data_IF_809350845286
#
_entry.id   IF_809350845286
#
_cell.length_a   1.000
_cell.length_b   1.000
_cell.length_c   1.000
_cell.angle_alpha   90.00
_cell.angle_beta   90.00
_cell.angle_gamma   90.00
#
_symmetry.space_group_name_H-M   'P 1'
#
loop_
_entity.id
_entity.type
_entity.pdbx_description
1 polymer ?
#
# COMPACT_ATOMS: atom_id res chain seq x y z
N UNK A 1 -16.49 -43.56 5.87
CA UNK A 1 -18.22 -42.27 5.57
C UNK A 1 -17.42 -41.23 6.32
N UNK A 2 -17.43 -41.26 7.92
CA UNK A 2 -16.65 -39.93 9.32
C UNK A 2 -15.67 -39.70 8.98
N UNK A 3 -14.59 -40.87 8.23
CA UNK A 3 -12.80 -40.24 8.41
C UNK A 3 -12.53 -39.36 6.89
N UNK A 4 -13.13 -39.82 5.51
CA UNK A 4 -13.27 -38.85 4.67
C UNK A 4 -14.00 -37.85 4.58
N UNK A 5 -14.74 -37.79 5.04
CA UNK A 5 -15.44 -36.35 5.57
C UNK A 5 -14.56 -35.33 6.06
N UNK A 6 -13.77 -35.93 7.20
CA UNK A 6 -13.15 -34.96 8.08
C UNK A 6 -11.40 -34.63 6.93
N UNK A 7 -11.17 -35.53 6.26
CA UNK A 7 -9.92 -35.00 5.45
C UNK A 7 -10.69 -34.17 4.04
N UNK A 8 -11.60 -34.52 3.59
CA UNK A 8 -12.06 -33.36 3.00
C UNK A 8 -12.28 -31.90 3.54
N UNK A 9 -12.58 -31.56 4.72
CA UNK A 9 -13.26 -30.85 5.61
C UNK A 9 -11.63 -29.93 5.54
N UNK A 10 -11.03 -30.98 5.87
CA UNK A 10 -9.43 -30.44 6.67
C UNK A 10 -8.85 -29.35 5.00
N UNK A 11 -8.98 -30.05 4.01
CA UNK A 11 -8.75 -29.92 2.53
C UNK A 11 -9.03 -28.68 1.91
N UNK A 12 -10.42 -28.47 2.61
CA UNK A 12 -11.06 -26.77 2.19
C UNK A 12 -10.74 -26.08 2.90
N UNK A 13 -10.82 -26.50 4.36
CA UNK A 13 -10.44 -24.95 5.08
C UNK A 13 -8.91 -25.03 4.45
N UNK A 14 -7.74 -26.09 4.63
CA UNK A 14 -6.33 -24.99 3.76
C UNK A 14 -6.14 -24.31 2.92
N UNK A 15 -7.57 -24.87 1.87
CA UNK A 15 -7.78 -24.02 0.42
C UNK A 15 -7.84 -22.76 0.90
N UNK A 16 -8.74 -22.59 1.69
CA UNK A 16 -9.04 -20.82 1.56
C UNK A 16 -8.42 -20.79 2.81
N UNK A 17 -7.16 -20.98 3.53
CA UNK A 17 -6.39 -20.23 4.20
C UNK A 17 -5.45 -19.93 3.09
N UNK A 18 -5.32 -19.85 2.02
CA UNK A 18 -4.47 -19.13 0.74
C UNK A 18 -5.03 -18.52 0.15
N UNK A 19 -5.95 -17.47 0.61
CA UNK A 19 -5.97 -15.89 -0.06
C UNK A 19 -4.75 -15.31 0.37
N UNK A 20 -3.70 -14.72 -1.15
CA UNK A 20 -2.93 -13.75 -0.07
C UNK A 20 -4.13 -12.48 -0.39
N UNK A 21 -3.22 -11.67 0.87
CA UNK A 21 -3.93 -10.71 1.15
C UNK A 21 -3.11 -9.78 0.19
N UNK A 22 -4.05 -9.06 -0.22
CA UNK A 22 -3.59 -7.85 -0.79
C UNK A 22 -3.26 -6.41 -0.31
N UNK A 23 -1.68 -6.33 -0.29
CA UNK A 23 -1.12 -5.46 0.98
C UNK A 23 -2.12 -3.91 0.01
N UNK A 24 -2.70 -3.39 -0.01
CA UNK A 24 -3.12 -2.39 0.24
C UNK A 24 -2.73 -1.18 1.08
N UNK A 25 -2.22 0.38 0.78
CA UNK A 25 -1.85 1.06 2.13
C UNK A 25 -3.09 1.18 2.64
N UNK A 26 -3.11 1.59 4.44
CA UNK A 26 -4.68 1.78 4.95
C UNK A 26 -5.21 3.72 4.60
N UNK A 27 -6.04 3.18 5.03
CA UNK A 27 -6.66 4.52 4.47
C UNK A 27 -6.00 6.09 5.46
N UNK A 28 -5.37 5.55 5.76
CA UNK A 28 -4.59 7.06 6.84
C UNK A 28 -3.41 7.39 5.78
N UNK A 29 -2.90 6.72 5.26
CA UNK A 29 -1.56 5.68 4.31
C UNK A 29 -1.88 7.09 2.63
N UNK A 30 -2.83 6.13 2.11
CA UNK A 30 -3.54 6.36 1.16
C UNK A 30 -4.49 8.01 1.12
N UNK A 31 -4.49 8.36 2.67
CA UNK A 31 -5.10 9.86 2.53
C UNK A 31 -3.59 10.52 2.71
N UNK A 32 -2.71 10.61 3.45
CA UNK A 32 -0.97 11.24 3.39
C UNK A 32 -0.65 11.07 1.89
N UNK A 33 -1.08 10.12 1.30
CA UNK A 33 -0.06 10.13 -0.32
C UNK A 33 -0.53 10.78 -0.91
N UNK A 34 -2.07 11.01 -1.35
CA UNK A 34 -3.42 11.35 -2.36
C UNK A 34 -2.77 13.01 -1.66
N UNK A 35 -2.17 13.58 -0.77
CA UNK A 35 -1.91 14.76 -0.46
C UNK A 35 -0.41 15.94 -0.89
N UNK A 36 0.36 14.80 -1.14
CA UNK A 36 1.91 14.96 -2.03
C UNK A 36 1.42 16.11 -2.90
N UNK A 37 0.56 16.36 -3.77
CA UNK A 37 -0.11 16.95 -4.64
C UNK A 37 -1.22 18.19 -4.89
N UNK A 38 -1.62 18.37 -3.21
CA UNK A 38 -2.45 19.08 -3.22
C UNK A 38 -2.15 20.77 -2.34
N UNK A 39 -1.50 21.15 -3.12
CA UNK A 39 -1.44 22.82 -2.79
C UNK A 39 -3.28 22.95 -2.88
N UNK A 40 -3.54 24.07 -2.26
CA UNK A 40 -4.74 24.52 -2.30
C UNK A 40 -4.99 24.90 -3.53
N UNK A 41 -5.56 24.37 -4.13
CA UNK A 41 -6.17 24.01 -5.36
C UNK A 41 -7.31 25.50 -5.78
N UNK A 42 -6.74 26.65 -5.67
CA UNK A 42 -8.50 27.34 -5.83
C UNK A 42 -8.77 27.25 -7.38
N UNK A 43 -8.42 26.33 -8.49
CA UNK A 43 -9.37 25.72 -9.33
C UNK A 43 -10.48 24.75 -9.00
N UNK A 44 -9.98 23.77 -8.51
CA UNK A 44 -10.56 22.98 -7.86
C UNK A 44 -12.13 23.38 -7.34
N UNK A 45 -11.98 24.28 -6.40
CA UNK A 45 -13.15 24.37 -5.22
C UNK A 45 -13.32 23.60 -3.89
N UNK A 46 -12.32 22.75 -4.04
CA UNK A 46 -12.25 21.70 -2.48
C UNK A 46 -11.91 22.32 -1.24
N UNK A 47 -12.70 22.39 -0.25
CA UNK A 47 -12.68 23.38 1.09
C UNK A 47 -11.55 21.99 1.71
N UNK A 48 -10.39 22.67 1.98
CA UNK A 48 -9.46 22.82 2.97
C UNK A 48 -9.28 23.15 4.26
N UNK A 49 -9.27 22.44 5.27
CA UNK A 49 -9.43 23.01 7.33
C UNK A 49 -8.29 21.97 7.23
N UNK A 50 -7.31 22.81 8.52
CA UNK A 50 -6.31 22.26 9.09
C UNK A 50 -6.24 22.85 10.33
N UNK A 51 -6.42 21.47 11.23
CA UNK A 51 -6.38 22.08 12.51
C UNK A 51 -5.26 21.50 13.77
N UNK A 52 -4.26 22.46 14.19
CA UNK A 52 -3.22 21.94 14.55
C UNK A 52 -3.34 21.86 16.30
N UNK A 53 -3.34 20.83 16.39
CA UNK A 53 -3.48 19.90 17.82
C UNK A 53 -2.29 20.19 18.76
N UNK A 54 -1.18 19.82 18.71
CA UNK A 54 0.42 20.05 19.50
C UNK A 54 1.70 19.80 18.98
N UNK A 55 2.58 20.47 19.26
CA UNK A 55 3.71 20.15 18.48
C UNK A 55 4.64 19.47 19.32
N UNK A 56 5.31 18.23 19.11
CA UNK A 56 6.11 17.77 19.57
C UNK A 56 8.00 18.09 19.38
N UNK A 57 8.14 18.33 20.36
CA UNK A 57 9.52 19.36 20.65
C UNK A 57 10.57 18.47 21.20
N UNK A 58 11.73 17.68 20.41
CA UNK A 58 12.88 16.92 21.34
C UNK A 58 14.01 17.68 20.76
N UNK A 59 14.48 18.22 21.26
CA UNK A 59 16.15 18.97 21.18
C UNK A 59 16.25 19.86 19.74
N UNK A 60 16.46 19.75 18.46
CA UNK A 60 16.20 20.33 17.31
C UNK A 60 15.05 20.13 16.15
N UNK A 61 14.42 18.77 17.34
CA UNK A 61 13.17 17.93 16.24
C UNK A 61 12.12 18.73 16.68
N UNK A 62 11.64 19.55 16.08
CA UNK A 62 9.83 20.05 16.13
C UNK A 62 9.23 19.01 14.77
N UNK A 63 8.16 18.86 15.33
CA UNK A 63 7.25 17.45 14.57
C UNK A 63 5.96 18.01 15.01
N UNK A 64 5.03 18.99 14.16
CA UNK A 64 4.06 19.58 14.01
C UNK A 64 2.83 18.61 13.85
N UNK A 65 1.99 18.30 15.13
CA UNK A 65 0.93 17.04 14.74
C UNK A 65 -0.30 17.89 14.22
N UNK A 66 -0.79 17.68 13.32
CA UNK A 66 -2.19 18.23 12.74
C UNK A 66 -3.63 17.25 12.37
N UNK A 67 -4.50 17.83 12.39
CA UNK A 67 -5.44 17.42 12.15
C UNK A 67 -5.76 18.18 10.39
N UNK A 68 -6.35 16.91 9.23
CA UNK A 68 -6.72 17.53 8.35
C UNK A 68 -7.43 17.48 7.30
N UNK A 69 -8.57 18.17 6.85
CA UNK A 69 -9.47 18.00 6.61
C UNK A 69 -9.84 18.42 5.17
N UNK A 70 -10.71 17.35 4.05
CA UNK A 70 -10.92 17.87 2.31
C UNK A 70 -11.97 17.28 2.34
N UNK A 71 -12.99 18.40 1.87
CA UNK A 71 -14.20 18.31 1.46
C UNK A 71 -14.48 17.88 -0.19
N UNK A 72 -14.15 16.75 -0.78
CA UNK A 72 -14.26 15.86 -1.34
C UNK A 72 -15.32 14.97 -1.89
N UNK A 73 -16.11 15.12 -0.95
CA UNK A 73 -17.25 13.96 -0.64
C UNK A 73 -16.84 12.82 -0.04
N UNK A 74 -17.84 11.84 -0.24
CA UNK A 74 -17.61 10.46 0.58
C UNK A 74 -17.80 9.63 -0.36
N UNK A 75 -17.37 8.67 -1.05
CA UNK A 75 -18.28 7.80 -2.09
C UNK A 75 -18.73 6.49 -1.22
N UNK A 76 -19.75 5.87 -2.15
CA UNK A 76 -20.24 4.59 -1.35
C UNK A 76 -19.31 3.56 -0.79
N UNK A 77 -18.78 3.27 -1.60
CA UNK A 77 -17.57 2.29 -1.15
C UNK A 77 -16.42 2.98 -0.38
N UNK A 78 -16.37 4.35 -0.01
CA UNK A 78 -14.85 4.67 0.38
C UNK A 78 -15.38 4.07 1.77
N UNK A 79 -13.83 3.57 2.32
CA UNK A 79 -13.71 3.51 3.98
C UNK A 79 -13.09 4.64 5.02
N UNK A 80 -13.84 4.74 5.89
CA UNK A 80 -13.17 5.76 7.07
C UNK A 80 -11.69 5.33 7.50
N UNK A 81 -11.07 6.55 7.70
CA UNK A 81 -9.32 6.59 7.86
C UNK A 81 -9.71 6.38 9.23
N UNK A 82 -8.92 6.24 10.61
CA UNK A 82 -8.35 6.25 11.55
C UNK A 82 -9.36 7.46 12.49
N UNK A 83 -9.16 8.86 11.70
CA UNK A 83 -9.92 9.88 12.75
C UNK A 83 -11.33 10.16 11.76
N UNK A 84 -11.79 9.65 10.89
CA UNK A 84 -13.22 9.83 10.39
C UNK A 84 -12.61 9.45 8.36
N UNK A 85 -13.68 9.69 7.80
CA UNK A 85 -13.95 10.10 6.76
C UNK A 85 -13.23 11.36 6.41
N UNK A 86 -12.55 11.65 4.99
CA UNK A 86 -12.39 13.12 4.60
C UNK A 86 -10.96 13.71 5.85
N UNK A 87 -10.60 13.05 6.80
CA UNK A 87 -9.99 13.34 7.94
C UNK A 87 -8.59 12.56 7.69
N UNK A 88 -7.24 13.42 7.97
CA UNK A 88 -6.11 12.72 8.12
C UNK A 88 -5.02 12.94 9.20
N UNK A 89 -4.98 12.57 10.03
CA UNK A 89 -3.66 12.99 11.25
C UNK A 89 -2.74 13.10 10.27
N UNK A 90 -2.09 14.00 10.49
CA UNK A 90 -0.38 14.41 10.20
C UNK A 90 0.35 14.68 11.51
N UNK A 91 1.05 13.06 11.60
CA UNK A 91 2.41 13.22 12.45
C UNK A 91 3.40 12.33 11.82
N UNK A 92 3.78 13.50 10.69
CA UNK A 92 5.30 13.49 10.17
C UNK A 92 6.02 12.83 9.45
N UNK A 93 4.91 11.60 8.87
CA UNK A 93 5.34 10.83 7.65
C UNK A 93 4.38 9.41 7.55
N UNK A 94 4.13 8.45 6.33
CA UNK A 94 3.93 7.82 6.05
C UNK A 94 4.86 6.67 5.33
N UNK A 95 5.41 5.38 6.10
CA UNK A 95 6.25 4.40 5.02
C UNK A 95 5.04 3.29 4.19
N UNK A 96 5.07 4.11 2.80
CA UNK A 96 4.73 3.01 2.04
C UNK A 96 5.30 2.40 1.09
N UNK A 97 4.93 0.88 0.57
CA UNK A 97 5.35 0.05 -0.40
C UNK A 97 4.58 0.19 -1.42
N UNK A 98 5.29 -0.02 -2.60
CA UNK A 98 4.76 -0.36 -3.86
C UNK A 98 5.39 -1.14 -4.52
N UNK A 99 4.75 -2.18 -4.47
CA UNK A 99 5.01 -3.70 -5.57
C UNK A 99 4.70 -3.84 -6.84
N UNK A 100 5.72 -3.32 -8.22
CA UNK A 100 5.34 -3.26 -9.41
C UNK A 100 5.54 -4.79 -10.14
N UNK A 101 4.60 -5.30 -10.88
CA UNK A 101 5.06 -6.33 -11.79
C UNK A 101 4.38 -7.99 -10.92
N UNK A 102 3.95 -7.78 -9.43
CA UNK A 102 3.37 -8.66 -8.52
C UNK A 102 4.47 -9.57 -7.67
N UNK A 103 5.48 -8.79 -8.19
CA UNK A 103 6.57 -9.37 -7.33
C UNK A 103 7.42 -8.44 -6.89
N UNK A 104 7.75 -8.56 -5.30
CA UNK A 104 8.65 -7.91 -4.68
C UNK A 104 10.15 -8.22 -5.24
N UNK A 105 11.00 -6.71 -4.82
CA UNK A 105 12.25 -6.55 -5.25
C UNK A 105 13.07 -7.44 -4.27
N UNK A 106 13.29 -7.90 -3.41
CA UNK A 106 13.70 -8.55 -2.39
C UNK A 106 13.13 -10.26 -2.26
N UNK A 107 12.09 -10.59 -3.22
CA UNK A 107 11.44 -12.33 -3.49
C UNK A 107 12.86 -12.95 -3.23
N UNK A 108 12.74 -13.95 -2.54
CA UNK A 108 14.04 -15.05 -2.40
C UNK A 108 13.77 -15.68 -4.07
N UNK A 109 13.44 -15.75 -4.78
CA UNK A 109 13.54 -16.44 -6.03
C UNK A 109 13.27 -15.85 -7.19
N UNK A 110 12.44 -15.01 -6.95
CA UNK A 110 11.81 -14.03 -8.68
C UNK A 110 12.31 -12.58 -8.31
N UNK A 111 12.92 -12.51 -7.75
CA UNK A 111 12.68 -11.07 -7.31
C UNK A 111 13.71 -10.37 -7.91
N UNK A 112 13.80 -9.04 -8.17
CA UNK A 112 15.08 -8.07 -8.94
C UNK A 112 15.81 -7.97 -8.42
N UNK A 113 16.39 -8.29 -7.06
CA UNK A 113 17.36 -7.80 -6.12
C UNK A 113 18.53 -9.61 -6.35
N UNK A 114 17.44 -10.78 -7.02
CA UNK A 114 18.31 -12.11 -6.97
C UNK A 114 18.63 -12.38 -8.23
N UNK A 115 17.69 -12.06 -9.29
CA UNK A 115 17.47 -12.70 -10.75
C UNK A 115 18.43 -11.42 -11.41
N UNK A 116 18.85 -10.35 -10.79
CA UNK A 116 19.84 -9.77 -11.69
C UNK A 116 21.10 -10.75 -11.83
N UNK A 117 21.48 -11.40 -11.17
CA UNK A 117 22.74 -12.06 -10.96
C UNK A 117 22.65 -13.71 -11.90
N UNK A 118 21.54 -13.69 -12.16
CA UNK A 118 21.20 -14.96 -13.42
C UNK A 118 21.37 -14.64 -14.70
N UNK A 119 22.50 -15.32 -15.34
CA UNK A 119 22.65 -15.65 -16.77
C UNK A 119 21.71 -15.35 -17.39
N UNK A 120 20.42 -15.36 -17.76
CA UNK A 120 19.42 -15.99 -18.57
C UNK A 120 19.68 -15.10 -20.04
N UNK A 121 19.64 -15.89 -20.85
CA UNK A 121 18.73 -15.47 -22.55
C UNK A 121 17.93 -14.35 -22.51
N UNK A 122 18.01 -13.32 -23.19
CA UNK A 122 17.00 -12.02 -23.08
C UNK A 122 15.77 -12.39 -23.47
N UNK A 123 15.68 -13.09 -24.45
CA UNK A 123 14.01 -13.40 -24.93
C UNK A 123 13.31 -14.12 -23.57
N UNK A 124 13.84 -15.22 -23.30
CA UNK A 124 13.48 -15.97 -21.50
C UNK A 124 13.73 -15.20 -20.59
N UNK A 125 14.07 -14.49 -20.33
CA UNK A 125 13.90 -13.33 -19.32
C UNK A 125 13.04 -12.50 -19.86
N UNK A 126 12.98 -11.81 -21.41
CA UNK A 126 11.45 -10.50 -21.14
C UNK A 126 10.13 -11.69 -21.00
N UNK A 127 9.93 -12.97 -21.78
CA UNK A 127 9.05 -14.31 -21.63
C UNK A 127 8.88 -14.58 -19.98
N UNK A 128 9.94 -14.59 -19.34
CA UNK A 128 9.36 -14.41 -17.54
C UNK A 128 8.49 -13.05 -17.20
N UNK A 129 8.72 -12.05 -17.23
CA UNK A 129 8.77 -10.83 -17.19
C UNK A 129 7.17 -10.62 -17.10
N UNK A 130 7.11 -10.94 -18.74
CA UNK A 130 5.57 -10.34 -19.25
C UNK A 130 4.42 -11.63 -18.74
N UNK A 131 5.20 -13.16 -18.13
CA UNK A 131 4.12 -13.96 -17.71
C UNK A 131 4.19 -13.55 -15.98
N UNK A 132 4.86 -12.76 -15.45
CA UNK A 132 4.70 -12.41 -13.95
C UNK A 132 5.48 -13.20 -12.98
N UNK A 133 6.45 -14.30 -13.99
CA UNK A 133 7.11 -15.32 -13.12
C UNK A 133 8.35 -14.85 -12.57
N UNK A 134 8.75 -13.50 -13.34
CA UNK A 134 10.06 -12.67 -12.56
C UNK A 134 9.65 -11.50 -13.06
N UNK A 135 10.40 -10.69 -11.81
CA UNK A 135 10.35 -9.26 -11.38
C UNK A 135 11.79 -8.73 -12.78
N UNK A 136 11.10 -7.89 -14.03
CA UNK A 136 11.84 -7.15 -14.43
C UNK A 136 12.37 -5.84 -14.19
N UNK A 137 11.91 -5.22 -13.28
CA UNK A 137 12.57 -3.78 -13.32
C UNK A 137 12.19 -3.69 -11.48
N UNK A 138 13.29 -2.73 -11.28
CA UNK A 138 12.86 -2.26 -9.49
C UNK A 138 12.44 -1.61 -9.39
N UNK A 139 11.43 -1.87 -8.40
CA UNK A 139 10.69 -0.73 -7.65
C UNK A 139 10.88 0.30 -7.22
N UNK A 140 11.49 1.57 -6.91
CA UNK A 140 12.68 2.86 -6.65
C UNK A 140 12.45 3.47 -7.80
#
# INVERSE_FOLDING_TARGET
MRRIFLFLWNLLVVATSVCAQDFDPGTQAKGYLSRKNVTVDYATGIFHYRIPLFTIEQGSVILPVSLDYAGVGVKSNTHSGLVGYNWTLNTGGVVTRTIRGGIADEDRLNGFLVTEKDSVSLWNDVVAVNKRERDGECDI
#
